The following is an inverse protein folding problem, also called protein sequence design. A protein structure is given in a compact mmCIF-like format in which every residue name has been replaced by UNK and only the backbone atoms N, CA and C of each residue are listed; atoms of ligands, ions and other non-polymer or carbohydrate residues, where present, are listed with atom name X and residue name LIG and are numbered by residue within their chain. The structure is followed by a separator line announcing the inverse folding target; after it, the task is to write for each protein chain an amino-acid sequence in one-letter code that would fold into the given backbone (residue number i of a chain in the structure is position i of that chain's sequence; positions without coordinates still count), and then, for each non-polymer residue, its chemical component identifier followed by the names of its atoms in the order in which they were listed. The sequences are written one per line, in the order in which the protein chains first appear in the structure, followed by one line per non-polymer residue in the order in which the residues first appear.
data_IF_967532398010
#
_entry.id   IF_967532398010
#
_cell.length_a   1.000
_cell.length_b   1.000
_cell.length_c   1.000
_cell.angle_alpha   90.00
_cell.angle_beta   90.00
_cell.angle_gamma   90.00
#
_symmetry.space_group_name_H-M   'P 1'
#
loop_
_entity.id
_entity.type
_entity.pdbx_description
1 polymer ?
#
# COMPACT_ATOMS: atom_id res chain seq x y z
N UNK A 1 -1.81 34.72 15.22
CA UNK A 1 -2.16 33.11 16.18
C UNK A 1 -1.55 32.11 15.67
N UNK A 2 -0.73 31.42 16.48
CA UNK A 2 0.60 30.98 16.12
C UNK A 2 0.14 29.67 15.55
N UNK A 3 0.80 29.32 14.15
CA UNK A 3 0.79 28.00 13.80
C UNK A 3 2.25 27.03 13.94
N UNK A 4 2.41 26.04 14.06
CA UNK A 4 3.19 25.36 14.97
C UNK A 4 3.88 24.39 13.96
N UNK A 5 4.83 24.85 13.43
CA UNK A 5 5.63 23.71 12.53
C UNK A 5 5.79 22.80 13.65
N UNK A 6 5.37 21.67 12.72
CA UNK A 6 6.16 20.45 13.14
C UNK A 6 7.74 20.02 12.57
N UNK A 7 8.41 20.34 13.19
CA UNK A 7 9.77 20.39 12.56
C UNK A 7 10.32 18.88 13.35
N UNK A 8 10.34 18.00 12.08
CA UNK A 8 11.13 16.39 12.37
C UNK A 8 12.42 17.24 12.83
N UNK A 9 12.66 17.28 13.88
CA UNK A 9 14.05 17.42 14.34
C UNK A 9 14.83 15.70 14.18
N UNK A 10 15.98 15.70 13.36
CA UNK A 10 17.09 14.89 13.11
C UNK A 10 18.25 15.21 14.30
N UNK A 11 17.55 14.23 15.42
CA UNK A 11 18.62 14.18 16.86
C UNK A 11 19.94 13.31 15.99
N UNK A 12 20.95 14.11 15.46
CA UNK A 12 22.41 13.63 15.26
C UNK A 12 22.57 13.90 16.54
N UNK A 13 22.54 13.07 17.97
CA UNK A 13 23.41 13.20 18.93
C UNK A 13 24.34 12.34 18.79
N UNK A 14 25.75 13.07 18.83
CA UNK A 14 26.82 12.73 18.67
C UNK A 14 26.98 11.50 20.13
N UNK A 15 26.66 10.35 19.75
CA UNK A 15 27.45 9.88 20.77
C UNK A 15 28.28 8.97 20.75
N UNK A 16 28.98 9.80 21.87
CA UNK A 16 30.58 9.57 22.33
C UNK A 16 30.95 7.65 22.32
N UNK A 17 31.33 7.05 21.59
CA UNK A 17 31.99 5.78 22.02
C UNK A 17 31.09 4.54 21.60
N UNK A 18 30.69 4.19 20.33
CA UNK A 18 30.71 3.03 19.54
C UNK A 18 31.50 3.65 17.90
N UNK A 19 32.36 2.63 18.38
CA UNK A 19 33.32 2.09 17.44
C UNK A 19 31.92 1.05 16.40
N UNK A 20 31.39 1.49 15.32
CA UNK A 20 30.38 0.33 14.07
C UNK A 20 30.74 -0.90 14.18
N UNK A 21 30.21 -1.88 14.23
CA UNK A 21 30.42 -3.22 13.56
C UNK A 21 31.00 -3.33 12.45
N UNK A 22 32.01 -5.12 12.77
CA UNK A 22 32.68 -5.46 11.60
C UNK A 22 31.99 -7.17 11.44
N UNK A 23 30.74 -6.75 10.46
CA UNK A 23 30.32 -7.96 10.53
C UNK A 23 30.80 -9.33 9.40
N UNK A 24 31.50 -8.95 9.00
CA UNK A 24 32.81 -9.19 7.83
C UNK A 24 34.17 -8.69 7.81
N UNK A 25 35.14 -9.89 8.32
CA UNK A 25 36.45 -9.24 8.64
C UNK A 25 37.45 -10.01 6.99
N UNK A 26 38.09 -9.74 5.91
CA UNK A 26 38.74 -10.69 5.08
C UNK A 26 37.78 -11.80 4.45
N UNK A 27 36.38 -11.95 4.29
CA UNK A 27 35.72 -13.41 3.82
C UNK A 27 35.48 -13.97 5.12
N UNK A 28 35.36 -13.76 6.28
CA UNK A 28 35.31 -14.31 7.93
C UNK A 28 34.66 -13.73 8.61
N UNK A 29 33.40 -14.34 9.26
CA UNK A 29 33.07 -13.84 9.97
C UNK A 29 32.77 -14.53 11.46
N UNK A 30 32.96 -13.69 13.10
CA UNK A 30 32.45 -14.88 13.80
C UNK A 30 31.05 -14.35 14.58
N UNK A 31 30.69 -13.44 13.87
CA UNK A 31 29.18 -13.41 14.39
C UNK A 31 28.08 -14.48 13.81
N UNK A 32 26.89 -14.36 14.85
CA UNK A 32 25.80 -15.52 14.49
C UNK A 32 24.78 -14.38 13.88
N UNK A 33 23.53 -15.28 13.40
CA UNK A 33 22.18 -14.13 13.48
C UNK A 33 21.64 -14.69 13.79
N UNK A 34 20.83 -14.47 15.26
CA UNK A 34 20.16 -15.25 15.73
C UNK A 34 18.41 -14.46 16.38
N UNK A 35 17.71 -15.11 16.07
CA UNK A 35 16.26 -15.45 15.94
C UNK A 35 15.43 -16.25 16.96
N UNK A 36 13.92 -15.84 17.31
CA UNK A 36 13.53 -16.45 18.33
C UNK A 36 13.47 -18.43 18.12
N UNK A 37 13.21 -18.79 19.48
CA UNK A 37 13.03 -20.18 19.44
C UNK A 37 12.30 -20.52 18.47
N UNK A 38 10.71 -20.34 18.58
CA UNK A 38 9.74 -20.18 17.65
C UNK A 38 9.67 -18.72 16.58
N UNK A 39 10.31 -18.62 16.03
CA UNK A 39 10.47 -17.45 14.81
C UNK A 39 9.13 -17.58 14.22
N UNK A 40 8.92 -16.26 13.84
CA UNK A 40 7.62 -16.34 12.75
C UNK A 40 8.42 -16.16 11.32
N UNK A 41 7.62 -16.37 10.38
CA UNK A 41 7.90 -16.32 8.77
C UNK A 41 8.93 -15.40 8.43
N UNK A 42 8.31 -13.98 8.66
CA UNK A 42 8.89 -12.51 8.14
C UNK A 42 10.49 -12.76 9.45
N UNK A 43 10.86 -13.15 10.43
CA UNK A 43 11.56 -13.15 11.47
C UNK A 43 12.46 -14.03 10.46
N UNK A 44 12.41 -15.54 10.13
CA UNK A 44 13.22 -16.41 9.21
C UNK A 44 13.16 -15.35 7.83
N UNK A 45 12.32 -14.62 7.41
CA UNK A 45 12.72 -14.23 5.92
C UNK A 45 13.96 -13.01 6.04
N UNK A 46 13.63 -13.03 7.13
CA UNK A 46 14.82 -11.55 7.37
C UNK A 46 15.90 -12.09 7.61
N UNK A 47 16.21 -13.61 8.26
CA UNK A 47 17.60 -13.77 8.72
C UNK A 47 18.45 -14.00 7.16
N UNK A 48 17.47 -14.91 6.58
CA UNK A 48 17.69 -15.17 4.98
C UNK A 48 18.21 -14.24 4.51
N UNK A 49 17.62 -13.14 4.47
CA UNK A 49 17.85 -12.06 3.07
C UNK A 49 19.21 -11.35 4.01
N UNK A 50 19.40 -11.33 5.08
CA UNK A 50 20.58 -11.19 5.97
C UNK A 50 21.64 -11.92 5.66
N UNK A 51 22.17 -12.90 5.62
CA UNK A 51 22.79 -13.97 5.71
C UNK A 51 23.30 -14.30 3.69
N UNK A 52 22.03 -14.28 2.89
CA UNK A 52 21.84 -14.50 1.97
C UNK A 52 22.95 -12.93 0.77
N UNK A 53 22.72 -11.87 1.75
CA UNK A 53 23.39 -10.74 0.87
C UNK A 53 24.55 -10.33 1.40
N UNK A 54 24.81 -10.95 3.16
CA UNK A 54 26.55 -10.79 3.51
C UNK A 54 26.83 -11.59 2.73
N UNK A 55 27.10 -13.08 2.37
CA UNK A 55 27.73 -13.66 1.43
C UNK A 55 27.80 -13.34 -0.18
N UNK A 56 26.76 -12.38 -0.61
CA UNK A 56 27.17 -12.39 -1.72
C UNK A 56 28.11 -11.30 -1.93
N UNK A 57 28.24 -10.79 -1.23
CA UNK A 57 28.60 -9.16 -0.65
C UNK A 57 30.14 -9.77 -0.82
N UNK A 58 30.46 -10.85 0.64
CA UNK A 58 31.88 -11.11 0.84
C UNK A 58 32.16 -12.24 0.97
N UNK A 59 31.47 -13.69 0.27
CA UNK A 59 31.65 -14.94 0.14
C UNK A 59 31.44 -15.57 1.92
N UNK A 60 31.50 -14.50 2.96
CA UNK A 60 31.30 -15.03 4.21
C UNK A 60 29.95 -15.61 4.61
N UNK A 61 29.95 -16.74 4.96
CA UNK A 61 28.33 -17.22 5.56
C UNK A 61 28.49 -17.06 6.84
N UNK A 62 27.17 -16.43 7.11
CA UNK A 62 26.99 -16.21 8.80
C UNK A 62 25.67 -17.36 9.41
N UNK A 63 26.36 -18.05 10.25
CA UNK A 63 25.10 -19.05 10.99
C UNK A 63 23.63 -18.32 11.14
N UNK A 64 22.62 -18.95 11.07
CA UNK A 64 21.16 -18.68 11.11
C UNK A 64 20.90 -19.50 12.55
N UNK A 65 20.80 -19.07 13.81
CA UNK A 65 20.47 -19.78 15.09
C UNK A 65 19.51 -19.43 16.06
N UNK A 66 18.95 -20.32 15.99
CA UNK A 66 17.48 -20.21 16.66
C UNK A 66 17.43 -20.18 18.23
N UNK A 67 16.68 -19.27 19.34
CA UNK A 67 17.22 -18.97 20.35
C UNK A 67 17.74 -17.55 20.88
N UNK A 68 17.30 -17.12 21.79
CA UNK A 68 17.46 -15.56 22.26
C UNK A 68 17.97 -15.89 23.78
N UNK A 69 18.41 -17.02 24.27
CA UNK A 69 19.29 -17.34 25.66
C UNK A 69 20.59 -16.50 25.29
N UNK A 70 21.34 -17.03 25.74
CA UNK A 70 22.68 -16.83 26.15
C UNK A 70 23.43 -16.11 24.52
N UNK A 71 23.49 -14.82 24.35
CA UNK A 71 23.36 -14.30 23.28
C UNK A 71 25.32 -14.22 23.66
N UNK A 72 25.88 -14.81 22.15
CA UNK A 72 27.73 -14.27 21.90
C UNK A 72 27.70 -12.77 22.00
N UNK A 73 29.18 -12.69 22.19
CA UNK A 73 29.33 -11.12 22.01
C UNK A 73 29.38 -10.35 20.35
N UNK A 74 29.94 -11.20 19.48
CA UNK A 74 29.54 -11.03 18.20
C UNK A 74 27.85 -11.78 17.57
N UNK A 75 27.05 -10.99 17.66
CA UNK A 75 25.82 -11.22 17.54
C UNK A 75 24.82 -10.37 16.53
N UNK A 76 24.52 -10.77 15.56
CA UNK A 76 23.16 -10.02 14.98
C UNK A 76 21.62 -10.68 15.82
N UNK A 77 20.79 -9.85 16.52
CA UNK A 77 19.69 -9.64 16.48
C UNK A 77 18.38 -9.61 15.80
N UNK A 78 17.26 -10.58 15.77
CA UNK A 78 16.33 -10.24 14.48
C UNK A 78 15.36 -10.76 15.61
N UNK A 79 14.22 -9.70 15.78
CA UNK A 79 12.97 -10.24 16.61
C UNK A 79 11.59 -9.00 16.11
N UNK A 80 10.69 -9.51 16.38
CA UNK A 80 9.64 -8.88 16.07
C UNK A 80 9.46 -8.57 17.70
N UNK A 81 9.36 -7.08 17.77
CA UNK A 81 9.37 -6.19 19.17
C UNK A 81 8.07 -5.65 19.58
N UNK A 82 7.49 -5.76 20.53
CA UNK A 82 5.86 -5.11 20.82
C UNK A 82 6.36 -3.53 21.35
N UNK A 83 7.47 -3.36 20.75
CA UNK A 83 8.06 -1.50 21.15
C UNK A 83 7.81 -0.84 19.81
N UNK A 84 8.13 -1.81 18.73
CA UNK A 84 7.67 -1.12 17.32
C UNK A 84 6.04 -1.05 17.01
N UNK A 85 5.71 0.19 17.42
CA UNK A 85 3.78 -0.28 17.09
C UNK A 85 3.43 0.01 16.03
N UNK A 86 4.50 0.70 15.23
CA UNK A 86 3.75 0.30 13.64
C UNK A 86 4.44 -1.12 13.20
N UNK A 87 3.11 -1.99 12.45
CA UNK A 87 3.51 -3.33 12.21
C UNK A 87 4.92 -3.58 11.10
N UNK A 88 4.69 -2.61 9.85
CA UNK A 88 5.73 -2.85 9.33
C UNK A 88 7.22 -2.07 9.48
N UNK A 89 7.07 -1.13 10.79
CA UNK A 89 8.40 0.05 11.18
C UNK A 89 9.25 -0.80 11.79
N UNK A 90 10.30 -0.63 11.79
CA UNK A 90 11.57 -1.60 12.45
C UNK A 90 12.46 -0.45 13.10
N UNK A 91 13.55 -0.29 14.01
CA UNK A 91 14.44 0.17 14.57
C UNK A 91 15.88 -0.85 14.76
N UNK A 92 16.90 0.00 14.07
CA UNK A 92 18.26 -0.83 14.05
C UNK A 92 19.05 -0.10 14.88
N UNK A 93 19.93 -0.91 15.73
CA UNK A 93 20.88 -0.34 16.87
C UNK A 93 21.96 -0.92 16.71
N UNK A 94 22.84 -0.64 16.81
CA UNK A 94 24.34 -1.08 17.05
C UNK A 94 24.54 -0.96 18.69
N UNK A 95 25.31 -1.74 19.55
CA UNK A 95 25.95 -1.58 20.61
C UNK A 95 27.26 -2.33 20.96
N UNK A 96 28.43 -2.21 21.12
CA UNK A 96 29.51 -3.09 21.05
C UNK A 96 29.34 -3.46 19.92
N UNK A 97 29.48 -5.03 20.10
CA UNK A 97 29.95 -5.84 18.73
C UNK A 97 28.07 -6.50 18.23
N UNK A 98 27.44 -6.05 18.77
CA UNK A 98 26.24 -5.88 18.66
C UNK A 98 25.12 -5.26 17.93
N UNK A 99 24.45 -5.95 16.62
CA UNK A 99 23.47 -5.02 15.83
C UNK A 99 22.19 -5.90 16.12
N UNK A 100 21.36 -5.24 16.49
CA UNK A 100 20.05 -5.36 16.94
C UNK A 100 19.05 -4.83 15.96
N UNK A 101 17.91 -5.93 15.08
CA UNK A 101 17.00 -5.41 14.32
C UNK A 101 15.76 -5.60 15.14
N UNK A 102 15.10 -4.46 15.06
CA UNK A 102 13.10 -5.06 15.90
C UNK A 102 12.61 -4.74 14.53
N UNK A 103 11.95 -5.51 14.58
CA UNK A 103 10.33 -5.00 13.53
C UNK A 103 9.23 -5.26 14.22
N UNK A 104 7.88 -4.63 13.79
CA UNK A 104 6.86 -4.50 14.34
C UNK A 104 6.27 -6.03 13.69
N UNK A 105 4.51 -6.06 14.04
CA UNK A 105 4.34 -7.27 13.96
C UNK A 105 3.63 -7.97 12.84
N UNK A 106 3.93 -7.18 11.53
CA UNK A 106 3.79 -7.71 10.31
C UNK A 106 5.36 -8.07 9.47
N UNK A 107 5.63 -6.90 8.58
CA UNK A 107 7.48 -6.97 7.60
C UNK A 107 8.56 -6.55 7.86
N UNK A 108 8.37 -5.84 9.43
CA UNK A 108 9.15 -4.71 9.97
C UNK A 108 10.79 -5.22 10.01
N UNK A 109 10.78 -6.71 10.35
CA UNK A 109 12.02 -7.42 10.83
C UNK A 109 12.71 -7.31 8.87
N UNK A 110 12.15 -7.73 8.16
CA UNK A 110 12.47 -7.57 6.85
C UNK A 110 12.93 -6.57 5.89
N UNK A 111 12.10 -5.40 6.11
CA UNK A 111 12.26 -4.08 5.83
C UNK A 111 13.27 -3.46 6.89
N UNK A 112 13.49 -3.68 7.77
CA UNK A 112 14.81 -3.33 8.67
C UNK A 112 16.29 -4.15 8.48
N UNK A 113 16.06 -5.19 7.59
CA UNK A 113 17.34 -5.64 6.78
C UNK A 113 17.79 -5.29 5.85
N UNK A 114 16.65 -4.81 4.99
CA UNK A 114 16.76 -4.29 3.49
C UNK A 114 17.14 -3.02 3.64
N UNK A 115 17.08 -2.16 4.62
CA UNK A 115 17.34 -0.69 4.80
C UNK A 115 18.54 -0.62 5.47
N UNK A 116 19.24 -2.24 6.09
CA UNK A 116 20.75 -2.16 6.11
C UNK A 116 21.70 -2.27 4.56
N UNK A 117 20.79 -3.49 3.91
CA UNK A 117 21.35 -3.51 3.16
C UNK A 117 21.59 -2.70 2.09
N UNK A 118 20.51 -2.02 1.96
CA UNK A 118 20.43 -0.64 0.59
C UNK A 118 21.58 0.60 1.58
N UNK A 119 20.95 0.98 2.67
CA UNK A 119 22.00 2.51 2.87
C UNK A 119 23.24 1.95 3.42
N UNK A 120 23.50 0.91 3.92
CA UNK A 120 24.84 0.66 4.81
C UNK A 120 25.47 -0.12 3.85
N UNK A 121 25.32 -0.95 3.00
CA UNK A 121 26.47 -2.00 1.93
C UNK A 121 25.90 -1.38 0.56
N UNK A 122 24.98 -0.91 0.68
CA UNK A 122 25.51 -0.26 -1.17
C UNK A 122 24.20 -1.37 -2.25
N UNK A 123 23.78 -2.31 -1.00
CA UNK A 123 23.03 -3.07 -2.34
C UNK A 123 22.03 -2.47 -3.10
N UNK A 124 21.01 -2.76 -4.18
CA UNK A 124 19.99 -2.49 -4.75
C UNK A 124 19.24 -3.44 -5.80
N UNK A 125 17.74 -3.70 -5.59
CA UNK A 125 17.08 -4.47 -6.38
C UNK A 125 16.47 -3.26 -7.48
N UNK A 126 16.42 -3.00 -8.70
CA UNK A 126 16.06 -2.33 -9.75
C UNK A 126 14.73 -2.68 -9.90
N UNK A 127 14.77 -4.25 -10.67
CA UNK A 127 13.69 -4.96 -11.26
C UNK A 127 13.97 -6.47 -10.69
N UNK A 128 13.06 -7.06 -11.12
CA UNK A 128 13.51 -8.36 -10.35
C UNK A 128 14.24 -9.54 -11.14
N UNK A 129 15.07 -9.17 -12.19
CA UNK A 129 16.20 -9.77 -12.78
C UNK A 129 17.11 -8.76 -12.86
N UNK A 130 17.02 -7.76 -12.12
CA UNK A 130 18.51 -7.25 -12.13
C UNK A 130 18.67 -6.34 -10.37
N UNK A 131 19.70 -6.83 -9.91
CA UNK A 131 20.06 -6.17 -8.56
C UNK A 131 22.04 -5.53 -8.36
N UNK A 132 22.46 -4.64 -7.89
CA UNK A 132 23.31 -4.38 -7.80
C UNK A 132 23.75 -5.09 -6.44
N UNK A 133 24.76 -6.20 -6.72
CA UNK A 133 25.50 -6.17 -5.18
C UNK A 133 26.95 -5.65 -5.09
N UNK A 134 27.47 -5.03 -4.38
CA UNK A 134 29.07 -4.53 -4.10
C UNK A 134 29.17 -6.02 -3.38
N UNK A 135 30.87 -5.93 -3.94
CA UNK A 135 31.75 -6.89 -3.68
C UNK A 135 33.45 -6.55 -2.86
N UNK A 136 32.96 -6.93 -1.34
CA UNK A 136 34.07 -6.55 -0.71
C UNK A 136 34.46 -7.70 0.71
N UNK A 137 35.74 -8.15 0.53
CA UNK A 137 35.79 -9.05 1.51
C UNK A 137 35.79 -8.65 2.93
N UNK A 138 35.71 -7.37 3.37
CA UNK A 138 35.27 -6.62 4.97
C UNK A 138 34.03 -5.42 4.73
N UNK A 139 32.95 -6.71 5.52
CA UNK A 139 31.74 -5.61 5.88
C UNK A 139 31.71 -4.91 7.18
N UNK A 140 31.30 -3.46 6.89
CA UNK A 140 31.65 -2.72 8.31
C UNK A 140 30.10 -2.19 8.34
N UNK A 141 29.23 -1.87 8.95
CA UNK A 141 27.83 -1.11 9.53
C UNK A 141 28.76 -0.04 10.06
N UNK A 142 28.60 0.97 10.16
CA UNK A 142 28.71 2.05 11.01
C UNK A 142 27.65 2.07 12.45
N UNK A 143 28.16 3.01 13.28
CA UNK A 143 27.09 3.34 14.40
C UNK A 143 26.12 3.48 14.18
N UNK A 144 25.10 2.78 14.55
CA UNK A 144 23.71 3.37 13.95
C UNK A 144 22.63 3.20 15.30
N UNK A 145 22.13 4.12 15.40
CA UNK A 145 20.19 4.05 16.15
C UNK A 145 19.45 5.06 15.29
N UNK A 146 18.88 3.76 14.65
CA UNK A 146 18.03 4.59 13.65
C UNK A 146 16.63 4.01 13.72
N UNK A 147 15.30 4.49 13.55
CA UNK A 147 14.23 3.69 13.22
C UNK A 147 13.37 4.53 12.35
N UNK A 148 12.64 3.86 11.46
CA UNK A 148 11.72 4.19 10.22
C UNK A 148 10.23 3.33 10.19
N UNK A 149 9.67 4.17 9.67
CA UNK A 149 8.08 3.45 9.81
C UNK A 149 7.40 3.72 8.02
N UNK A 150 6.57 3.43 7.64
CA UNK A 150 5.37 3.69 6.56
C UNK A 150 4.34 4.52 7.18
N UNK A 151 4.70 5.74 6.78
CA UNK A 151 3.24 6.86 6.18
C UNK A 151 2.10 6.28 5.69
N UNK A 152 2.07 5.59 4.78
CA UNK A 152 1.15 4.49 4.29
C UNK A 152 1.16 3.28 4.86
N UNK A 153 -0.58 3.03 5.33
CA UNK A 153 -0.36 1.57 5.75
C UNK A 153 -0.33 0.27 4.91
N UNK A 154 -0.78 0.57 3.73
CA UNK A 154 -1.46 -0.08 2.45
C UNK A 154 -0.72 0.05 1.30
N UNK A 155 0.47 -0.28 0.58
CA UNK A 155 1.09 0.01 -0.36
C UNK A 155 0.87 -0.48 -1.71
N UNK A 156 0.23 -0.77 -2.08
CA UNK A 156 0.68 -1.98 -3.86
C UNK A 156 0.31 -1.07 -4.83
N UNK A 157 1.44 -1.35 -5.07
CA UNK A 157 2.06 -0.64 -7.18
C UNK A 157 1.70 -1.88 -7.90
N UNK A 158 0.77 -1.82 -8.63
CA UNK A 158 -0.04 -2.91 -9.51
C UNK A 158 0.62 -3.24 -10.26
N UNK A 159 1.26 -4.14 -10.11
CA UNK A 159 2.55 -4.41 -11.27
C UNK A 159 3.06 -6.16 -11.11
N UNK A 160 3.33 -7.21 -12.59
CA UNK A 160 3.92 -7.85 -12.37
C UNK A 160 5.04 -8.27 -11.51
N UNK A 161 5.83 -7.36 -11.15
CA UNK A 161 7.35 -7.20 -10.96
C UNK A 161 7.05 -7.65 -9.64
N UNK A 162 5.69 -7.64 -8.97
CA UNK A 162 5.43 -7.88 -7.17
C UNK A 162 5.42 -9.44 -7.29
N UNK A 163 5.22 -10.56 -8.49
CA UNK A 163 5.15 -11.59 -8.67
C UNK A 163 6.20 -12.39 -8.34
N UNK A 164 7.43 -11.71 -8.06
CA UNK A 164 9.21 -12.25 -7.36
C UNK A 164 8.59 -11.67 -6.11
N UNK A 165 8.52 -12.64 -5.00
CA UNK A 165 8.17 -12.13 -3.54
C UNK A 165 9.83 -11.36 -3.29
N UNK A 166 11.25 -11.57 -3.62
CA UNK A 166 12.35 -11.10 -3.20
C UNK A 166 12.37 -9.52 -3.46
N UNK A 167 11.66 -9.17 -4.97
CA UNK A 167 11.04 -7.68 -5.10
C UNK A 167 10.19 -7.43 -4.43
N UNK A 168 9.07 -8.04 -4.05
CA UNK A 168 7.76 -7.42 -3.28
C UNK A 168 8.49 -6.82 -2.17
N UNK A 169 9.16 -7.98 -1.01
CA UNK A 169 9.84 -7.50 -0.03
C UNK A 169 11.04 -6.22 0.24
N UNK A 170 11.92 -6.58 -0.72
CA UNK A 170 12.70 -5.19 -1.38
C UNK A 170 11.85 -4.10 -1.38
N UNK A 171 11.07 -4.08 -2.51
CA UNK A 171 10.07 -2.43 -2.44
C UNK A 171 9.36 -2.53 -1.62
N UNK A 172 9.05 -3.33 -0.32
CA UNK A 172 7.93 -3.10 0.33
C UNK A 172 6.25 -2.77 0.21
N UNK A 173 6.44 -3.77 -1.11
CA UNK A 173 5.08 -3.38 -1.63
C UNK A 173 3.94 -4.42 -1.39
N UNK A 174 2.96 -4.31 -1.05
CA UNK A 174 1.61 -4.99 -0.14
C UNK A 174 0.72 -5.48 -2.00
N UNK A 175 0.06 -6.90 -1.23
CA UNK A 175 -0.70 -7.53 -2.63
C UNK A 175 -2.12 -7.59 -2.62
N UNK A 176 -2.68 -7.11 -3.48
CA UNK A 176 -4.13 -6.88 -3.59
C UNK A 176 -5.13 -8.31 -2.74
N UNK A 177 -4.56 -9.42 -2.93
CA UNK A 177 -5.25 -10.57 -2.85
C UNK A 177 -4.69 -10.77 -1.58
N UNK A 178 -3.48 -10.30 -0.96
CA UNK A 178 -3.23 -10.89 1.18
C UNK A 178 -4.77 -10.06 1.18
N UNK A 179 -5.43 -8.87 1.39
CA UNK A 179 -6.00 -8.75 2.09
C UNK A 179 -7.82 -9.09 1.48
N UNK A 180 -8.01 -8.75 0.00
CA UNK A 180 -8.75 -8.61 -0.50
C UNK A 180 -9.19 -10.27 -0.88
N UNK A 181 -10.35 -11.04 -1.06
CA UNK A 181 -10.59 -12.17 -1.28
C UNK A 181 -10.89 -12.40 -2.69
N UNK A 182 -10.23 -13.58 -2.96
CA UNK A 182 -10.59 -13.91 -4.61
C UNK A 182 -12.19 -13.75 -5.39
N UNK A 183 -12.37 -13.00 -6.63
CA UNK A 183 -13.52 -12.74 -6.65
C UNK A 183 -13.96 -11.59 -6.24
N UNK A 184 -13.76 -10.75 -4.79
CA UNK A 184 -14.75 -9.95 -4.06
C UNK A 184 -14.09 -8.76 -3.81
N UNK A 185 -13.29 -8.05 -4.97
CA UNK A 185 -12.51 -6.62 -4.56
C UNK A 185 -13.69 -5.62 -5.08
N UNK A 186 -14.18 -5.49 -6.02
CA UNK A 186 -14.85 -4.62 -6.54
C UNK A 186 -15.81 -4.67 -7.26
N UNK A 187 -17.02 -4.00 -7.62
CA UNK A 187 -18.25 -4.13 -8.57
C UNK A 187 -18.78 -5.49 -7.89
N UNK A 188 -18.94 -5.94 -6.97
CA UNK A 188 -18.98 -7.05 -6.22
C UNK A 188 -21.06 -7.39 -5.64
N UNK A 189 -21.60 -6.03 -6.51
CA UNK A 189 -22.95 -6.43 -6.03
C UNK A 189 -23.56 -7.30 -6.45
N UNK A 190 -22.87 -7.74 -7.68
CA UNK A 190 -23.85 -8.59 -8.60
C UNK A 190 -23.30 -10.54 -7.85
N UNK A 191 -22.50 -10.51 -7.54
CA UNK A 191 -21.82 -11.52 -6.88
C UNK A 191 -22.27 -11.98 -5.77
N UNK A 192 -23.19 -11.06 -4.97
CA UNK A 192 -23.93 -11.68 -3.72
C UNK A 192 -25.71 -11.44 -3.62
N UNK A 193 -25.91 -10.53 -5.06
CA UNK A 193 -27.15 -10.96 -5.46
C UNK A 193 -27.29 -11.11 -6.90
N UNK A 194 -27.08 -11.69 -7.85
CA UNK A 194 -27.15 -12.18 -8.87
C UNK A 194 -28.47 -11.67 -9.89
N UNK A 195 -28.76 -10.74 -10.82
CA UNK A 195 -29.51 -10.54 -11.45
C UNK A 195 -30.65 -11.33 -12.21
N UNK A 196 -29.75 -13.08 -12.61
CA UNK A 196 -30.64 -13.79 -12.94
C UNK A 196 -31.77 -14.50 -12.50
N UNK A 197 -31.20 -14.65 -10.48
CA UNK A 197 -32.16 -15.06 -9.57
C UNK A 197 -33.26 -14.57 -9.42
N UNK A 198 -33.25 -13.06 -9.53
CA UNK A 198 -34.17 -12.32 -8.86
C UNK A 198 -35.02 -10.99 -9.80
N UNK A 199 -34.54 -10.88 -10.94
CA UNK A 199 -34.86 -9.85 -11.60
C UNK A 199 -36.36 -10.07 -12.36
N UNK A 200 -36.58 -11.32 -12.97
CA UNK A 200 -37.35 -11.74 -13.60
C UNK A 200 -39.00 -11.86 -12.49
N UNK A 201 -38.93 -11.96 -11.26
CA UNK A 201 -40.02 -11.97 -10.40
C UNK A 201 -39.95 -11.26 -9.60
N UNK A 202 -38.66 -10.35 -8.91
CA UNK A 202 -38.64 -9.17 -8.20
C UNK A 202 -38.26 -8.18 -8.93
N UNK A 203 -38.62 -7.42 -10.05
CA UNK A 203 -37.89 -6.91 -10.09
C UNK A 203 -37.91 -5.29 -9.49
N UNK A 204 -38.57 -5.53 -8.17
CA UNK A 204 -38.69 -4.06 -7.78
C UNK A 204 -37.51 -4.13 -6.66
N UNK A 205 -36.44 -5.31 -6.78
CA UNK A 205 -35.62 -5.32 -6.15
C UNK A 205 -33.83 -4.35 -6.68
N UNK A 206 -34.16 -3.61 -7.72
CA UNK A 206 -33.60 -3.48 -8.84
C UNK A 206 -33.58 -1.89 -9.05
N UNK A 207 -32.56 -1.33 -9.54
CA UNK A 207 -32.48 0.11 -9.36
C UNK A 207 -33.74 0.58 -10.26
N UNK A 208 -34.74 1.46 -10.17
CA UNK A 208 -35.11 2.23 -11.41
C UNK A 208 -34.32 3.41 -12.23
N UNK A 209 -34.26 3.63 -13.09
CA UNK A 209 -34.02 4.33 -14.16
C UNK A 209 -35.02 4.91 -14.96
N UNK A 210 -35.18 6.04 -15.21
CA UNK A 210 -36.20 7.12 -15.97
C UNK A 210 -37.44 5.86 -16.36
N UNK A 211 -37.70 5.56 -15.28
CA UNK A 211 -39.30 5.06 -14.93
C UNK A 211 -38.97 3.51 -15.23
N UNK A 212 -38.07 2.51 -15.48
CA UNK A 212 -37.86 1.53 -15.65
C UNK A 212 -37.08 0.81 -14.85
N UNK A 213 -37.23 -0.38 -14.74
CA UNK A 213 -36.48 -1.44 -13.69
C UNK A 213 -35.25 -1.81 -14.28
N UNK A 214 -34.35 -1.70 -14.22
CA UNK A 214 -32.75 -2.42 -14.82
C UNK A 214 -32.09 -3.47 -13.92
N UNK A 215 -31.62 -4.19 -14.74
CA UNK A 215 -30.68 -5.55 -13.72
C UNK A 215 -29.62 -4.87 -13.45
N UNK A 216 -28.40 -4.09 -14.00
CA UNK A 216 -27.39 -3.85 -14.03
C UNK A 216 -27.51 -3.24 -12.43
N UNK A 217 -28.08 -2.90 -11.58
CA UNK A 217 -27.62 -2.67 -10.06
C UNK A 217 -29.12 -2.68 -8.86
N UNK A 218 -29.02 -3.21 -7.85
CA UNK A 218 -29.78 -3.20 -7.20
C UNK A 218 -30.49 -1.79 -6.21
N UNK A 219 -31.46 -2.05 -5.63
CA UNK A 219 -32.06 -1.30 -5.19
C UNK A 219 -31.48 -1.14 -3.59
N UNK A 220 -30.68 -0.20 -3.34
CA UNK A 220 -30.05 -0.27 -2.06
C UNK A 220 -31.05 0.36 -0.85
N UNK A 221 -32.26 0.79 -0.97
CA UNK A 221 -32.90 1.08 -0.04
C UNK A 221 -34.01 -0.15 0.19
N UNK A 222 -34.30 -1.13 -0.48
CA UNK A 222 -34.92 -2.38 -0.36
C UNK A 222 -34.80 -3.39 0.50
N UNK A 223 -35.42 -3.42 1.93
CA UNK A 223 -35.09 -4.28 2.60
C UNK A 223 -34.76 -5.98 2.25
N UNK A 224 -35.01 -6.05 1.38
CA UNK A 224 -35.27 -7.80 0.85
C UNK A 224 -33.74 -7.42 -0.09
N UNK A 225 -33.34 -6.81 -0.19
CA UNK A 225 -31.78 -6.40 -1.03
C UNK A 225 -30.49 -6.82 0.00
N UNK A 226 -30.25 -6.20 1.33
CA UNK A 226 -29.92 -5.80 2.51
C UNK A 226 -30.02 -7.70 2.86
N UNK A 227 -31.21 -7.93 3.32
CA UNK A 227 -31.43 -9.38 3.52
C UNK A 227 -30.72 -10.44 2.67
N UNK A 228 -31.05 -10.54 1.34
CA UNK A 228 -30.02 -11.09 0.67
C UNK A 228 -28.72 -11.25 0.70
N UNK A 229 -28.51 -10.40 0.10
CA UNK A 229 -27.00 -9.66 0.63
C UNK A 229 -26.25 -10.24 1.67
N UNK A 230 -26.80 -9.53 2.39
CA UNK A 230 -26.03 -10.40 3.87
C UNK A 230 -25.71 -11.43 4.07
N UNK A 231 -26.61 -12.45 3.41
CA UNK A 231 -26.81 -13.91 3.70
C UNK A 231 -25.91 -14.26 2.70
N UNK A 232 -25.30 -14.22 1.98
CA UNK A 232 -24.71 -14.57 0.56
C UNK A 232 -23.48 -13.85 0.77
N UNK A 233 -23.04 -12.72 1.44
CA UNK A 233 -21.66 -12.35 1.61
C UNK A 233 -21.37 -12.87 3.24
N UNK A 234 -22.16 -13.48 4.31
CA UNK A 234 -21.84 -14.43 4.96
C UNK A 234 -21.53 -15.90 4.49
N UNK A 235 -21.83 -16.83 3.55
CA UNK A 235 -21.63 -17.93 3.12
C UNK A 235 -20.13 -17.52 2.03
N UNK A 236 -19.69 -16.16 1.59
CA UNK A 236 -18.69 -16.07 0.93
C UNK A 236 -17.65 -16.00 2.07
N UNK A 237 -18.08 -15.45 3.15
CA UNK A 237 -16.74 -15.26 4.42
C UNK A 237 -16.53 -16.39 5.17
N UNK A 238 -17.37 -17.43 5.19
CA UNK A 238 -17.03 -18.24 5.37
C UNK A 238 -16.40 -19.48 4.64
N UNK A 239 -16.34 -19.04 3.29
CA UNK A 239 -15.63 -19.79 2.32
C UNK A 239 -14.32 -19.06 2.04
N UNK A 240 -14.36 -18.03 2.56
CA UNK A 240 -12.74 -17.29 2.39
C UNK A 240 -12.25 -17.08 4.10
N UNK A 241 -12.23 -18.01 4.89
CA UNK A 241 -12.45 -17.41 6.58
C UNK A 241 -11.06 -16.25 7.20
N UNK A 242 -9.98 -16.32 6.25
CA UNK A 242 -8.99 -16.04 6.23
C UNK A 242 -8.48 -14.45 6.22
N UNK A 243 -10.32 -14.10 5.43
CA UNK A 243 -9.80 -12.89 4.79
C UNK A 243 -10.55 -11.42 5.69
N UNK A 244 -10.01 -10.16 5.90
CA UNK A 244 -10.77 -9.43 6.91
C UNK A 244 -11.38 -8.08 5.80
N UNK A 245 -11.28 -8.38 4.92
CA UNK A 245 -11.94 -6.54 3.92
C UNK A 245 -12.81 -7.62 2.67
N UNK A 246 -14.15 -7.13 2.81
CA UNK A 246 -14.83 -7.64 1.87
C UNK A 246 -15.81 -6.39 1.10
N UNK A 247 -15.31 -6.38 -0.30
CA UNK A 247 -15.79 -5.30 -1.01
C UNK A 247 -17.41 -5.56 -1.19
N UNK A 248 -18.07 -4.81 -0.90
CA UNK A 248 -20.21 -4.14 -1.27
C UNK A 248 -20.15 -3.31 -1.77
N UNK A 249 -19.75 -3.30 -3.21
CA UNK A 249 -19.66 -1.97 -3.75
C UNK A 249 -20.75 -2.04 -5.16
N UNK A 250 -20.87 -0.59 -5.36
CA UNK A 250 -21.72 -0.53 -6.92
C UNK A 250 -21.45 -1.67 -7.69
N UNK A 251 -22.39 -1.89 -8.68
CA UNK A 251 -21.47 -2.71 -10.01
C UNK A 251 -21.25 -1.44 -10.83
N UNK A 252 -20.34 -2.02 -12.06
CA UNK A 252 -20.12 -0.82 -12.84
C UNK A 252 -21.09 -0.61 -13.96
N UNK A 253 -21.90 0.50 -13.09
CA UNK A 253 -22.64 0.83 -14.33
C UNK A 253 -23.82 2.64 -12.99
N UNK A 254 -23.71 3.22 -14.70
CA UNK A 254 -23.25 4.73 -14.12
C UNK A 254 -24.22 5.84 -13.48
N UNK A 255 -25.56 4.53 -13.69
CA UNK A 255 -26.76 5.35 -13.13
C UNK A 255 -27.53 5.05 -11.47
N UNK A 256 -27.81 6.39 -10.55
CA UNK A 256 -28.07 5.82 -9.09
C UNK A 256 -29.43 4.87 -9.69
N UNK A 257 -29.95 4.26 -8.57
CA UNK A 257 -31.66 4.14 -8.77
C UNK A 257 -32.70 5.87 -8.73
N UNK A 258 -33.21 5.75 -9.23
CA UNK A 258 -34.33 6.73 -9.09
C UNK A 258 -35.42 6.51 -8.12
N UNK A 259 -35.63 5.63 -7.44
CA UNK A 259 -36.91 5.10 -7.08
C UNK A 259 -37.00 6.39 -5.94
N UNK A 260 -38.49 6.42 -5.10
CA UNK A 260 -38.84 7.55 -4.67
C UNK A 260 -38.14 7.53 -3.51
N UNK A 261 -37.49 6.41 -2.27
CA UNK A 261 -36.99 6.19 -1.52
C UNK A 261 -35.34 6.48 -1.12
N UNK A 262 -35.13 6.08 -2.82
CA UNK A 262 -33.55 6.37 -2.90
C UNK A 262 -33.41 7.91 -3.36
N UNK A 263 -34.29 8.63 -4.01
CA UNK A 263 -34.20 9.78 -4.09
C UNK A 263 -34.33 10.89 -2.72
N UNK A 264 -35.33 10.64 -2.20
CA UNK A 264 -35.48 11.00 -0.61
C UNK A 264 -34.21 11.32 0.16
N UNK A 265 -33.67 9.85 -0.30
CA UNK A 265 -32.28 9.80 0.78
C UNK A 265 -30.76 10.80 -0.48
N UNK A 266 -31.17 10.64 -1.66
CA UNK A 266 -30.32 11.51 -2.45
C UNK A 266 -30.29 13.18 -1.61
N UNK A 267 -31.66 13.24 -1.83
CA UNK A 267 -31.92 14.51 -1.74
C UNK A 267 -31.57 15.19 0.06
N UNK A 268 -31.26 14.06 0.29
CA UNK A 268 -31.31 14.85 2.24
C UNK A 268 -29.52 14.48 2.48
N UNK A 269 -28.97 13.74 1.64
CA UNK A 269 -27.52 13.65 1.86
C UNK A 269 -26.79 14.04 0.86
N UNK A 270 -27.33 15.05 -0.33
CA UNK A 270 -26.78 15.95 -1.57
C UNK A 270 -25.84 15.01 -2.77
N UNK A 271 -26.08 13.62 -2.22
CA UNK A 271 -25.00 12.69 -3.29
C UNK A 271 -25.64 11.80 -3.25
N UNK A 272 -25.15 10.69 -4.05
CA UNK A 272 -25.56 9.52 -4.90
C UNK A 272 -24.95 8.37 -4.03
N UNK A 273 -24.01 8.87 -3.44
CA UNK A 273 -23.20 8.04 -1.99
C UNK A 273 -24.36 7.83 -0.56
N UNK A 274 -25.22 8.47 -0.84
CA UNK A 274 -25.89 8.57 0.36
C UNK A 274 -26.19 6.68 0.46
N UNK A 275 -27.25 6.97 -0.35
CA UNK A 275 -27.74 5.14 0.04
C UNK A 275 -26.94 4.12 0.03
N UNK A 276 -25.86 4.44 -0.69
CA UNK A 276 -24.65 3.31 -0.85
C UNK A 276 -24.61 3.29 0.98
N UNK A 277 -23.87 4.56 1.76
CA UNK A 277 -23.42 4.49 2.38
C UNK A 277 -24.12 4.07 3.99
N UNK A 278 -25.58 4.18 3.60
CA UNK A 278 -26.44 3.62 4.21
C UNK A 278 -26.60 2.21 4.37
N UNK A 279 -26.71 1.63 3.02
CA UNK A 279 -26.50 0.33 3.22
C UNK A 279 -25.80 -0.45 3.17
N UNK A 280 -23.90 0.12 3.39
CA UNK A 280 -23.00 -0.84 3.93
C UNK A 280 -22.56 -0.17 5.22
N UNK A 281 -23.42 0.96 5.96
CA UNK A 281 -23.08 0.68 7.84
C UNK A 281 -24.39 -0.28 8.12
N UNK A 282 -25.50 -0.27 7.21
CA UNK A 282 -26.01 -1.60 8.13
C UNK A 282 -25.70 -3.10 7.63
N UNK A 283 -24.64 -3.21 6.74
CA UNK A 283 -23.96 -4.56 6.41
C UNK A 283 -22.75 -4.61 7.55
N UNK A 284 -22.04 -3.18 7.60
CA UNK A 284 -20.65 -3.41 8.73
C UNK A 284 -21.44 -3.94 9.89
N UNK A 285 -22.61 -3.38 10.37
CA UNK A 285 -22.74 -3.84 12.03
C UNK A 285 -22.79 -5.27 11.93
N UNK A 286 -23.41 -6.03 11.09
CA UNK A 286 -23.60 -7.25 10.89
C UNK A 286 -22.68 -8.44 11.15
N UNK A 287 -21.07 -7.55 10.49
CA UNK A 287 -19.65 -8.24 10.69
C UNK A 287 -18.97 -7.37 11.02
N UNK A 288 -19.00 -7.19 12.90
CA UNK A 288 -18.17 -6.30 13.19
C UNK A 288 -16.57 -6.36 13.39
N UNK A 289 -16.47 -7.90 13.12
CA UNK A 289 -15.17 -8.23 12.89
C UNK A 289 -13.96 -7.81 11.24
N UNK A 290 -14.88 -7.63 10.40
CA UNK A 290 -14.70 -7.50 9.36
C UNK A 290 -14.71 -5.96 8.96
N UNK A 291 -14.09 -5.60 7.88
CA UNK A 291 -14.15 -4.22 6.94
C UNK A 291 -15.05 -4.48 6.12
N UNK A 292 -15.78 -3.70 5.94
CA UNK A 292 -16.48 -3.54 4.24
C UNK A 292 -16.18 -2.46 3.67
N UNK A 293 -15.32 -2.62 2.43
CA UNK A 293 -15.11 -2.12 1.45
C UNK A 293 -16.41 -1.41 0.79
N UNK A 294 -16.34 -0.15 0.27
CA UNK A 294 -17.18 0.05 -0.65
C UNK A 294 -16.80 0.84 -1.47
N UNK A 295 -17.17 1.39 -3.17
CA UNK A 295 -16.45 2.37 -3.61
C UNK A 295 -17.04 3.69 -3.37
N UNK A 296 -16.70 4.73 -3.93
CA UNK A 296 -16.66 6.30 -3.91
C UNK A 296 -16.69 6.50 -5.38
N UNK A 297 -17.16 6.02 -6.26
CA UNK A 297 -17.15 6.17 -7.92
C UNK A 297 -18.12 6.56 -8.60
N UNK A 298 -18.04 7.43 -9.79
CA UNK A 298 -18.85 7.90 -10.58
C UNK A 298 -20.42 8.76 -9.74
N UNK A 299 -21.38 8.22 -10.08
CA UNK A 299 -22.46 8.68 -9.14
C UNK A 299 -22.33 8.78 -7.54
N UNK A 300 -21.63 7.94 -7.01
CA UNK A 300 -21.35 7.81 -5.40
C UNK A 300 -20.05 8.37 -5.07
N UNK A 301 -19.29 8.90 -5.97
CA UNK A 301 -18.43 9.79 -5.58
C UNK A 301 -17.98 10.65 -4.69
N UNK A 302 -18.83 11.63 -4.84
CA UNK A 302 -18.91 12.66 -3.46
C UNK A 302 -19.56 11.83 -2.40
N UNK A 303 -18.79 12.58 -1.35
CA UNK A 303 -19.11 12.47 0.29
C UNK A 303 -20.27 12.76 0.51
N UNK A 304 -21.51 11.96 1.24
CA UNK A 304 -23.17 12.07 2.00
C UNK A 304 -22.40 13.75 2.77
N UNK A 305 -23.75 14.56 2.71
CA UNK A 305 -23.51 15.93 3.97
C UNK A 305 -23.92 15.40 5.66
N UNK A 306 -24.62 13.93 5.47
CA UNK A 306 -25.40 13.43 6.70
C UNK A 306 -24.74 12.59 7.57
N UNK A 307 -24.82 11.14 7.03
CA UNK A 307 -24.56 9.85 6.95
C UNK A 307 -23.02 9.67 7.34
N UNK A 308 -21.90 8.91 7.99
CA UNK A 308 -21.01 9.22 8.27
C UNK A 308 -20.05 7.55 8.12
N UNK A 309 -19.86 6.71 7.34
CA UNK A 309 -19.21 5.79 7.21
C UNK A 309 -18.91 4.94 8.74
N UNK A 310 -19.27 4.03 9.03
CA UNK A 310 -18.91 3.51 10.07
C UNK A 310 -17.50 2.97 10.22
N UNK A 311 -17.28 2.85 11.85
CA UNK A 311 -15.65 2.83 11.87
C UNK A 311 -14.80 1.34 10.80
N UNK A 312 -15.64 0.47 10.72
CA UNK A 312 -15.36 -0.57 10.09
C UNK A 312 -15.65 -0.80 8.28
N UNK A 313 -16.08 0.25 8.06
CA UNK A 313 -16.34 0.60 6.59
C UNK A 313 -15.26 1.49 6.09
N UNK A 314 -14.45 1.07 4.62
CA UNK A 314 -13.60 1.19 4.22
C UNK A 314 -14.19 1.94 2.73
N UNK A 315 -13.61 3.14 2.37
CA UNK A 315 -14.01 3.90 0.92
C UNK A 315 -12.97 3.62 -0.06
N UNK A 316 -13.25 3.06 -0.68
CA UNK A 316 -12.60 3.09 -1.70
C UNK A 316 -12.35 4.59 -3.14
N UNK A 317 -12.01 5.43 -2.90
CA UNK A 317 -12.02 6.90 -4.15
C UNK A 317 -11.01 6.63 -5.11
N UNK A 318 -11.57 6.75 -6.32
CA UNK A 318 -11.23 6.56 -7.57
C UNK A 318 -10.74 7.77 -8.48
N UNK A 319 -9.42 7.74 -8.89
CA UNK A 319 -9.33 9.31 -9.56
C UNK A 319 -8.92 9.02 -10.89
N UNK A 320 -9.71 8.05 -11.60
CA UNK A 320 -9.97 7.60 -13.31
C UNK A 320 -10.04 8.75 -13.57
N UNK A 321 -10.84 10.02 -13.41
CA UNK A 321 -11.54 10.93 -14.38
C UNK A 321 -9.87 12.36 -14.35
N UNK A 322 -8.86 11.67 -13.34
CA UNK A 322 -7.96 12.95 -13.44
C UNK A 322 -6.77 13.29 -14.33
N UNK A 323 -6.58 14.24 -14.80
CA UNK A 323 -5.66 14.96 -15.71
C UNK A 323 -4.04 14.36 -14.89
N UNK A 324 -3.21 14.17 -15.75
CA UNK A 324 -1.87 12.99 -15.61
C UNK A 324 -0.90 13.63 -16.04
N UNK A 325 -1.14 14.66 -16.50
CA UNK A 325 0.30 15.72 -16.92
C UNK A 325 0.77 16.67 -16.15
N UNK A 326 0.01 17.39 -15.38
CA UNK A 326 0.02 17.87 -13.81
C UNK A 326 -0.30 17.19 -13.05
N UNK A 327 -0.05 17.95 -11.41
CA UNK A 327 -0.65 17.82 -10.09
C UNK A 327 -1.49 17.71 -10.01
N UNK A 328 -2.70 17.30 -9.26
CA UNK A 328 -4.08 17.22 -9.22
C UNK A 328 -4.17 18.86 -8.38
N UNK A 329 -3.34 18.84 -7.37
CA UNK A 329 -3.68 20.02 -6.35
C UNK A 329 -3.69 20.97 -7.46
N UNK A 330 -2.69 21.15 -8.85
CA UNK A 330 -2.80 22.51 -9.76
C UNK A 330 -3.53 22.82 -10.59
N UNK A 331 -4.37 21.46 -10.69
CA UNK A 331 -5.09 21.12 -12.18
C UNK A 331 -6.07 21.83 -11.81
N UNK A 332 -7.09 23.06 -12.35
CA UNK A 332 -8.04 23.61 -12.29
C UNK A 332 -9.13 22.45 -12.69
N UNK A 333 -8.78 21.36 -13.31
CA UNK A 333 -10.15 20.52 -13.94
C UNK A 333 -10.33 19.74 -12.46
N UNK A 334 -9.37 19.86 -11.78
CA UNK A 334 -9.37 18.57 -11.21
C UNK A 334 -10.20 19.56 -9.65
N UNK A 335 -10.36 20.06 -9.76
CA UNK A 335 -11.63 20.97 -8.43
C UNK A 335 -12.66 19.95 -7.99
N UNK A 336 -13.24 19.53 -8.48
CA UNK A 336 -14.63 18.58 -8.21
C UNK A 336 -14.06 17.37 -7.26
N UNK A 337 -12.83 16.58 -7.64
CA UNK A 337 -11.86 15.84 -7.07
C UNK A 337 -11.26 16.24 -5.38
N UNK A 338 -10.67 17.18 -5.98
CA UNK A 338 -10.40 18.04 -4.60
C UNK A 338 -11.18 18.19 -3.43
N UNK A 339 -12.34 18.95 -4.21
CA UNK A 339 -13.85 19.11 -3.07
C UNK A 339 -13.98 17.33 -2.47
N UNK A 340 -14.44 16.52 -3.25
CA UNK A 340 -14.70 14.97 -3.27
C UNK A 340 -13.37 14.41 -1.97
N UNK A 341 -12.31 14.69 -2.13
CA UNK A 341 -11.21 14.19 -1.53
C UNK A 341 -10.78 15.12 0.17
N UNK A 342 -11.06 16.09 -0.08
CA UNK A 342 -11.66 16.95 1.48
C UNK A 342 -12.84 16.35 2.17
N UNK A 343 -13.76 16.45 1.64
CA UNK A 343 -15.31 15.86 2.40
C UNK A 343 -15.34 14.75 2.67
N UNK A 344 -14.63 13.51 1.91
CA UNK A 344 -14.23 12.20 2.71
C UNK A 344 -13.43 12.24 3.54
N UNK A 345 -11.99 12.86 3.79
CA UNK A 345 -10.89 12.81 4.93
C UNK A 345 -11.28 13.63 5.91
N UNK A 346 -12.82 14.78 5.93
CA UNK A 346 -13.52 15.14 7.10
C UNK A 346 -14.61 13.96 7.94
N UNK A 347 -14.85 12.92 7.37
CA UNK A 347 -15.86 12.10 7.74
C UNK A 347 -15.42 10.54 7.88
N UNK A 348 -14.29 10.50 7.79
CA UNK A 348 -13.34 8.85 7.75
C UNK A 348 -12.21 9.23 7.49
N UNK A 349 -11.55 8.07 8.18
CA UNK A 349 -9.54 7.70 7.89
C UNK A 349 -9.67 6.31 7.58
N UNK A 350 -10.51 5.64 6.97
CA UNK A 350 -10.64 4.34 5.85
C UNK A 350 -10.56 4.62 4.54
N UNK A 351 -9.88 5.42 4.01
CA UNK A 351 -9.57 5.66 2.66
C UNK A 351 -8.99 4.62 1.64
N UNK A 352 -9.17 3.74 0.86
CA UNK A 352 -8.59 3.23 0.19
C UNK A 352 -8.68 3.94 -0.93
N UNK A 353 -7.19 4.46 -1.72
CA UNK A 353 -7.35 5.46 -2.88
C UNK A 353 -7.31 4.06 -3.81
N UNK A 354 -7.74 4.06 -4.51
CA UNK A 354 -7.29 3.46 -5.81
C UNK A 354 -7.42 4.75 -7.12
N UNK A 355 -5.31 4.78 -7.02
CA UNK A 355 -5.10 5.53 -8.01
C UNK A 355 -4.45 5.09 -9.57
N UNK A 356 -4.72 5.76 -10.30
CA UNK A 356 -4.00 5.43 -11.77
C UNK A 356 -2.62 6.01 -12.26
N UNK A 357 -1.69 5.49 -12.67
CA UNK A 357 -0.70 5.99 -13.17
C UNK A 357 -0.46 5.41 -14.92
N UNK A 358 -1.42 4.51 -15.11
CA UNK A 358 -1.28 4.04 -16.49
C UNK A 358 -2.87 5.26 -17.38
N UNK A 359 -2.13 5.10 -18.97
CA UNK A 359 -3.75 5.81 -19.58
C UNK A 359 -3.92 4.24 -20.63
N UNK A 360 -5.21 4.04 -20.40
CA UNK A 360 -5.38 2.12 -20.74
C UNK A 360 -5.98 2.52 -22.50
N UNK A 361 -5.99 3.87 -22.91
CA UNK A 361 -6.58 4.47 -24.19
C UNK A 361 -5.35 3.98 -25.17
N UNK A 362 -4.35 4.33 -24.50
CA UNK A 362 -2.58 4.37 -25.40
C UNK A 362 -1.70 3.74 -24.09
N UNK A 363 -2.17 2.23 -23.87
CA UNK A 363 -1.50 0.99 -23.13
C UNK A 363 0.09 1.57 -23.37
N UNK A 364 1.14 1.90 -24.77
CA UNK A 364 2.38 1.30 -24.84
C UNK A 364 3.08 2.70 -25.33
N UNK A 365 2.33 3.83 -25.27
CA UNK A 365 2.90 5.19 -25.38
C UNK A 365 3.29 5.96 -24.57
N UNK A 366 4.28 6.65 -24.86
CA UNK A 366 4.95 7.70 -23.60
C UNK A 366 4.25 8.14 -22.80
N UNK A 367 3.94 8.16 -21.84
CA UNK A 367 3.16 8.77 -20.70
C UNK A 367 3.87 9.68 -19.58
N UNK A 368 4.08 11.00 -19.76
CA UNK A 368 5.08 11.38 -18.85
C UNK A 368 4.49 11.90 -17.76
N UNK A 369 4.11 11.29 -16.64
CA UNK A 369 3.33 11.40 -15.38
C UNK A 369 4.69 10.54 -14.09
N UNK A 370 5.70 11.22 -14.44
CA UNK A 370 6.66 10.78 -13.04
C UNK A 370 6.55 12.05 -12.17
N UNK A 371 6.98 13.15 -12.62
CA UNK A 371 6.75 14.60 -11.86
C UNK A 371 5.34 14.93 -11.05
N UNK A 372 4.16 14.01 -11.43
CA UNK A 372 2.77 14.34 -10.53
C UNK A 372 2.99 12.90 -9.55
N UNK A 373 3.37 12.35 -9.37
CA UNK A 373 3.72 10.90 -8.27
C UNK A 373 3.74 11.52 -6.74
N UNK A 374 4.76 12.60 -6.76
CA UNK A 374 4.73 13.01 -5.46
C UNK A 374 4.12 13.55 -4.78
N UNK A 375 3.70 14.93 -5.73
CA UNK A 375 2.99 16.13 -5.33
C UNK A 375 1.40 15.37 -5.07
N UNK A 376 0.84 14.88 -5.54
CA UNK A 376 -0.27 13.61 -5.78
C UNK A 376 -0.57 12.74 -4.52
N UNK A 377 0.48 12.13 -4.33
CA UNK A 377 0.50 11.12 -2.96
C UNK A 377 0.56 12.21 -1.64
N UNK A 378 0.93 13.39 -1.61
CA UNK A 378 1.47 14.17 -0.97
C UNK A 378 0.37 14.67 -0.70
N UNK A 379 -0.82 15.06 -1.58
CA UNK A 379 -1.56 15.26 -1.38
C UNK A 379 -3.16 14.25 -0.75
N UNK A 380 -2.65 13.18 -1.24
CA UNK A 380 -3.59 12.34 -0.41
C UNK A 380 -3.69 12.27 0.85
N UNK A 381 -2.52 12.18 1.40
CA UNK A 381 -1.72 11.75 2.77
C UNK A 381 -2.30 12.98 3.57
N UNK A 382 -2.41 14.39 3.18
CA UNK A 382 -2.90 15.20 3.82
C UNK A 382 -3.84 15.34 3.67
N UNK A 383 -4.82 14.52 3.43
CA UNK A 383 -6.58 14.29 3.32
C UNK A 383 -6.80 12.89 3.36
N UNK A 384 -5.78 12.59 4.80
CA UNK A 384 -6.13 11.14 5.78
C UNK A 384 -6.37 9.88 4.54
N UNK A 385 -5.40 9.78 3.62
CA UNK A 385 -5.70 9.02 2.90
C UNK A 385 -4.46 7.85 2.77
N UNK A 386 -4.27 7.27 3.40
CA UNK A 386 -2.97 6.06 3.89
C UNK A 386 -3.09 4.65 3.41
N UNK A 387 -3.94 4.19 2.51
CA UNK A 387 -4.44 3.28 1.71
C UNK A 387 -4.27 3.56 0.55
N UNK A 388 -3.31 3.10 -0.28
CA UNK A 388 -2.71 3.48 -1.45
C UNK A 388 -3.00 2.33 -2.57
N UNK A 389 -3.63 2.12 -3.56
CA UNK A 389 -3.53 0.97 -4.60
C UNK A 389 -3.33 2.23 -6.17
N UNK A 390 -2.21 2.14 -6.40
CA UNK A 390 -1.35 2.77 -7.71
C UNK A 390 -1.36 1.84 -8.83
N UNK A 391 -3.10 1.99 -9.29
CA UNK A 391 -2.87 1.24 -10.62
C UNK A 391 -1.92 1.48 -11.76
N UNK A 392 -1.01 1.00 -11.99
CA UNK A 392 0.53 0.79 -12.92
C UNK A 392 -0.42 0.24 -14.42
N UNK A 393 0.58 0.25 -15.67
CA UNK A 393 0.34 -0.82 -16.04
C UNK A 393 0.92 -1.99 -16.11
N UNK A 394 0.16 -2.94 -15.52
CA UNK A 394 0.73 -4.25 -15.03
C UNK A 394 1.20 -5.34 -16.11
N UNK A 395 1.51 -5.18 -17.20
CA UNK A 395 2.26 -6.01 -18.50
C UNK A 395 3.20 -5.16 -19.30
N UNK A 396 3.84 -6.15 -19.80
CA UNK A 396 5.16 -5.71 -20.70
C UNK A 396 4.29 -4.16 -21.85
N UNK A 397 5.83 -3.26 -21.81
CA UNK A 397 5.86 -2.35 -22.83
C UNK A 397 5.46 -1.18 -22.78
N UNK A 398 5.37 -0.63 -21.20
CA UNK A 398 4.99 0.76 -20.40
C UNK A 398 6.29 1.56 -20.64
N UNK A 399 6.53 2.95 -21.22
CA UNK A 399 6.93 3.19 -20.70
C UNK A 399 7.80 3.61 -19.05
N UNK A 400 8.72 3.42 -18.76
CA UNK A 400 10.02 3.12 -17.52
C UNK A 400 9.01 2.44 -16.31
N UNK A 401 8.58 1.59 -16.64
CA UNK A 401 7.64 0.77 -15.75
C UNK A 401 8.31 0.43 -14.41
N UNK A 402 9.83 0.40 -14.77
CA UNK A 402 10.85 -0.37 -13.38
C UNK A 402 10.74 1.12 -13.05
N UNK A 403 11.46 2.59 -13.69
CA UNK A 403 11.34 3.42 -12.46
C UNK A 403 9.92 3.94 -11.74
N UNK A 404 8.88 3.76 -12.27
CA UNK A 404 7.47 4.24 -11.86
C UNK A 404 7.51 3.10 -11.00
N UNK A 405 6.99 2.22 -10.89
CA UNK A 405 7.74 0.97 -9.67
C UNK A 405 8.26 1.48 -8.57
N UNK A 406 9.61 1.44 -8.89
CA UNK A 406 10.87 2.59 -8.22
C UNK A 406 10.15 3.34 -6.95
N UNK A 407 9.98 4.50 -7.91
CA UNK A 407 9.50 5.64 -7.70
C UNK A 407 8.38 5.64 -6.69
N UNK A 408 7.15 5.40 -7.00
CA UNK A 408 6.17 5.16 -6.49
C UNK A 408 6.16 4.00 -4.86
N UNK A 409 6.77 3.17 -5.14
CA UNK A 409 7.32 2.04 -3.78
C UNK A 409 7.89 3.07 -2.80
N UNK A 410 9.03 3.96 -3.07
CA UNK A 410 9.43 4.72 -2.67
C UNK A 410 8.63 5.82 -1.38
N UNK A 411 7.59 6.45 -2.46
CA UNK A 411 6.80 7.60 -2.07
C UNK A 411 5.81 6.96 -1.28
N UNK A 412 5.19 5.77 -1.12
CA UNK A 412 4.40 5.23 -0.60
C UNK A 412 5.02 4.69 0.91
N UNK A 413 6.73 4.89 0.79
CA UNK A 413 6.70 4.63 2.48
C UNK A 413 6.85 5.98 2.94
N UNK A 414 7.67 6.86 1.86
CA UNK A 414 7.86 8.06 2.54
C UNK A 414 7.73 9.44 1.47
N UNK A 415 6.30 10.42 1.53
CA UNK A 415 6.18 10.78 0.67
C UNK A 415 7.01 12.11 0.54
N UNK A 416 7.82 12.69 1.76
CA UNK A 416 8.81 13.90 1.38
C UNK A 416 10.27 12.87 0.85
N UNK A 417 10.46 11.71 0.38
CA UNK A 417 11.90 11.52 -0.06
C UNK A 417 12.25 12.63 -1.19
N UNK A 418 13.00 12.35 -1.31
CA UNK A 418 13.88 13.17 -2.41
C UNK A 418 13.71 12.96 -3.89
N UNK A 419 12.49 12.69 -4.63
CA UNK A 419 12.55 12.26 -6.20
C UNK A 419 13.44 12.08 -7.07
N UNK A 420 14.47 13.37 -6.69
CA UNK A 420 15.34 13.52 -7.42
C UNK A 420 16.82 12.71 -7.48
N UNK A 421 16.60 12.14 -6.64
CA UNK A 421 18.22 11.55 -5.93
C UNK A 421 17.85 10.22 -5.95
N UNK A 422 16.12 9.63 -6.19
CA UNK A 422 16.08 8.27 -6.29
C UNK A 422 16.02 8.20 -7.93
N UNK A 423 15.79 9.23 -8.91
CA UNK A 423 15.35 8.90 -10.09
C UNK A 423 17.29 8.75 -10.34
N UNK A 424 17.91 9.75 -10.07
CA UNK A 424 19.37 9.82 -10.02
C UNK A 424 20.35 8.56 -9.50
N UNK A 425 19.74 8.07 -8.53
CA UNK A 425 20.38 6.66 -7.94
C UNK A 425 19.78 5.50 -8.73
N UNK A 426 18.52 5.65 -9.18
CA UNK A 426 17.84 4.15 -10.38
C UNK A 426 18.66 4.38 -11.53
N UNK A 427 18.74 6.09 -12.33
CA UNK A 427 19.11 5.49 -13.93
C UNK A 427 20.72 4.92 -13.76
N UNK A 428 21.26 5.81 -12.22
CA UNK A 428 23.52 4.95 -12.63
C UNK A 428 22.99 3.77 -12.54
N UNK A 429 22.57 3.51 -11.42
CA UNK A 429 22.53 1.73 -11.14
C UNK A 429 21.84 0.86 -11.93
N UNK A 430 20.72 1.22 -13.25
CA UNK A 430 19.81 0.62 -13.66
C UNK A 430 20.71 0.33 -15.10
N UNK A 431 20.56 2.17 -16.12
CA UNK A 431 21.01 2.30 -16.99
C UNK A 431 22.37 2.53 -16.90
N UNK A 432 23.76 2.42 -15.84
CA UNK A 432 24.72 2.59 -16.20
C UNK A 432 25.45 3.86 -16.90
N UNK A 433 26.52 3.78 -17.84
CA UNK A 433 26.86 4.97 -18.70
C UNK A 433 26.08 4.87 -19.53
N UNK A 434 24.71 5.02 -19.90
CA UNK A 434 23.87 5.46 -20.35
C UNK A 434 22.60 6.56 -20.02
N UNK A 435 22.88 6.25 -18.30
CA UNK A 435 22.11 6.95 -17.97
C UNK A 435 22.03 8.66 -17.95
N UNK A 436 22.70 9.40 -18.21
CA UNK A 436 22.65 10.97 -18.99
C UNK A 436 21.97 10.98 -20.35
N UNK A 437 21.83 9.98 -21.17
CA UNK A 437 20.71 10.13 -22.31
C UNK A 437 19.36 9.86 -22.06
N UNK A 438 18.90 8.58 -20.90
CA UNK A 438 18.01 8.16 -20.66
C UNK A 438 17.52 9.38 -19.45
N UNK A 439 17.99 9.64 -18.54
CA UNK A 439 18.25 11.22 -18.33
C UNK A 439 17.30 12.56 -19.04
N UNK A 440 17.91 12.39 -20.07
CA UNK A 440 18.03 13.64 -21.10
C UNK A 440 16.48 13.53 -21.96
N UNK A 441 16.09 11.80 -21.96
CA UNK A 441 14.87 11.58 -22.65
C UNK A 441 13.50 11.70 -21.61
N UNK A 442 13.89 11.60 -20.58
CA UNK A 442 12.85 11.53 -19.34
C UNK A 442 12.44 13.16 -18.81
N UNK A 443 13.67 13.69 -18.53
CA UNK A 443 13.50 15.45 -18.64
C UNK A 443 12.66 16.57 -20.26
#
# INVERSE_FOLDING_TARGET
MRTIALVCLIFLTACSGSNGIKLVNGGKSDYQIRIPDNPTAQEERAAWFLQSYVKKISGAEIPVVKGMGDLPDKVVVIKTDGGVINKDGFSLNTDGNRLTILGGTHKGCIYGVIDILERQLGCRMYTPGFEVVPKHKTIRIPALSVSDQPVNVYRNVFSRFTEDPDFQDWHRADLMFDDFPLGYYVHTMNQFFPPQDYFTTHPEYFALVDGKRIPEQPCLSHPEVLRIMTANLKLAMEAQPDKHIWSVSQNDYNACCQCDKCKEIIAEEGSGSGPVIRFVNEVARMFPDKVISTLAYQFSRSAPLKTRPDENVQIMLCTIEMNRSEPIAEDYRSTSFLKDIVEWGKITKRIYLWDYTVNFAHHVTPFPNMHVLQPNIQLFVKNNVFEHFQQTNADVGHEFSELKFYLLSRLLWNPEVNTDSLTADFMKGYFGPAAPFIQTYLD
#
